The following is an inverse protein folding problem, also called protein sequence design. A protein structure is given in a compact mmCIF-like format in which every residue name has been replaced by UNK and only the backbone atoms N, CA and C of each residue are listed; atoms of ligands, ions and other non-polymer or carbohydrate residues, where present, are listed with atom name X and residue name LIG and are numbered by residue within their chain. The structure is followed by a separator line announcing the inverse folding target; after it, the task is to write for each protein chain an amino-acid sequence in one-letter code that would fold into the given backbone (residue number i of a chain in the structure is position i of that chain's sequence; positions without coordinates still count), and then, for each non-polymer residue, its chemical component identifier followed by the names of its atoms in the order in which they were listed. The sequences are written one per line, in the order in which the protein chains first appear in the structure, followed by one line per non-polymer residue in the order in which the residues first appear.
data_IF_440106794495
#
_entry.id   IF_440106794495
#
_cell.length_a   1.000
_cell.length_b   1.000
_cell.length_c   1.000
_cell.angle_alpha   90.00
_cell.angle_beta   90.00
_cell.angle_gamma   90.00
#
_symmetry.space_group_name_H-M   'P 1'
#
loop_
_entity.id
_entity.type
_entity.pdbx_description
1 polymer ?
#
# COMPACT_ATOMS: atom_id res chain seq x y z
N UNK A 1 5.63 10.47 -12.50
CA UNK A 1 6.12 8.54 -12.67
C UNK A 1 7.04 8.61 -11.22
N UNK A 2 6.33 7.46 -10.67
CA UNK A 2 6.99 7.09 -9.39
C UNK A 2 8.88 6.50 -10.11
N UNK A 3 9.70 7.52 -9.44
CA UNK A 3 10.90 7.07 -10.02
C UNK A 3 11.44 5.94 -9.01
N UNK A 4 12.02 4.50 -9.67
CA UNK A 4 12.90 3.88 -8.54
C UNK A 4 14.15 4.33 -7.71
N UNK A 5 14.18 4.35 -6.58
CA UNK A 5 15.14 5.21 -5.83
C UNK A 5 16.51 3.92 -5.46
N UNK A 6 17.78 4.42 -6.50
CA UNK A 6 18.70 3.66 -6.08
C UNK A 6 19.22 4.18 -4.56
N UNK A 7 19.77 3.22 -4.22
CA UNK A 7 20.72 2.84 -2.91
C UNK A 7 21.96 3.23 -3.35
N UNK A 8 22.55 4.11 -2.67
CA UNK A 8 24.08 4.44 -2.65
C UNK A 8 24.76 3.93 -2.64
N UNK A 9 25.35 2.93 -1.35
CA UNK A 9 26.12 1.79 -1.51
C UNK A 9 25.92 0.71 -2.57
N UNK A 10 24.83 -0.14 -1.94
CA UNK A 10 24.01 -1.40 -2.78
C UNK A 10 23.93 -0.95 -4.76
N UNK A 11 23.44 0.01 -4.40
CA UNK A 11 23.27 -0.16 -6.37
C UNK A 11 21.99 -0.93 -6.48
N UNK A 12 20.97 -0.85 -5.41
CA UNK A 12 20.21 -2.00 -5.49
C UNK A 12 18.99 -0.73 -5.58
N UNK A 13 17.49 -1.01 -6.63
CA UNK A 13 16.92 -0.22 -6.55
C UNK A 13 15.73 -0.44 -6.05
N UNK A 14 15.19 0.15 -4.98
CA UNK A 14 13.59 0.41 -4.25
C UNK A 14 12.54 0.89 -4.43
N UNK A 15 11.50 0.33 -4.45
CA UNK A 15 10.18 1.30 -4.39
C UNK A 15 9.67 1.44 -3.24
N UNK A 16 9.26 2.96 -2.63
CA UNK A 16 9.13 3.12 -1.23
C UNK A 16 7.23 4.24 -1.93
N UNK A 17 6.50 3.42 -1.16
CA UNK A 17 5.27 3.93 -1.38
C UNK A 17 4.52 4.61 0.24
N UNK A 18 4.11 5.80 0.36
CA UNK A 18 3.74 6.29 1.44
C UNK A 18 2.01 5.95 2.04
N UNK A 19 2.01 5.32 3.10
CA UNK A 19 0.53 4.71 3.46
C UNK A 19 -0.44 6.14 3.97
N UNK A 20 -1.46 6.69 3.55
CA UNK A 20 -2.08 7.44 3.97
C UNK A 20 -2.53 7.25 5.77
N UNK A 21 -1.77 8.20 6.52
CA UNK A 21 -2.14 8.57 7.98
C UNK A 21 -3.61 7.57 8.54
N UNK A 22 -4.53 7.71 8.01
CA UNK A 22 -6.00 7.28 8.14
C UNK A 22 -5.91 5.54 7.74
N UNK A 23 -4.74 5.02 7.66
CA UNK A 23 -5.20 3.80 6.56
C UNK A 23 -3.55 2.86 7.61
N UNK A 24 -2.56 3.74 8.47
CA UNK A 24 -1.42 3.04 9.01
C UNK A 24 -2.47 2.24 9.99
N UNK A 25 -3.11 2.33 10.63
CA UNK A 25 -4.03 1.67 11.98
C UNK A 25 -4.56 0.17 11.38
N UNK A 26 -5.15 0.25 9.92
CA UNK A 26 -6.02 -0.95 9.47
C UNK A 26 -4.58 -1.57 8.66
N UNK A 27 -3.76 -1.09 8.01
CA UNK A 27 -2.58 -1.75 7.21
C UNK A 27 -1.65 -1.89 8.23
N UNK A 28 -1.08 -1.31 9.32
CA UNK A 28 -0.03 -1.38 10.03
C UNK A 28 0.86 -1.02 9.84
N UNK A 29 1.18 -0.80 8.68
CA UNK A 29 2.68 -0.02 7.84
C UNK A 29 2.64 1.66 7.31
N UNK A 30 3.29 2.56 7.75
CA UNK A 30 3.35 3.66 7.55
C UNK A 30 3.78 3.90 5.71
N UNK A 31 4.71 2.82 5.18
CA UNK A 31 6.01 2.56 4.05
C UNK A 31 5.93 1.61 3.59
N UNK A 32 4.89 1.55 2.53
CA UNK A 32 5.66 0.32 1.58
C UNK A 32 7.08 0.07 1.16
N UNK A 33 7.77 -0.69 1.64
CA UNK A 33 9.52 -0.57 1.16
C UNK A 33 9.62 -1.72 0.69
N UNK A 34 9.56 -2.06 -0.47
CA UNK A 34 10.31 -3.08 -1.01
C UNK A 34 11.68 -2.98 -2.06
N UNK A 35 12.58 -4.13 -1.71
CA UNK A 35 13.74 -3.79 -2.66
C UNK A 35 13.19 -4.47 -4.00
N UNK A 36 13.87 -4.08 -5.11
CA UNK A 36 13.74 -4.35 -6.37
C UNK A 36 14.62 -5.87 -7.03
N UNK A 37 15.80 -5.46 -5.79
CA UNK A 37 16.77 -6.91 -5.73
C UNK A 37 17.53 -6.34 -7.24
N UNK A 38 17.36 -5.34 -8.37
CA UNK A 38 18.20 -5.33 -9.28
C UNK A 38 19.10 -4.12 -9.36
N UNK A 39 20.00 -3.76 -10.43
CA UNK A 39 20.76 -2.72 -10.33
C UNK A 39 20.63 -2.09 -11.67
N UNK A 40 19.77 -2.98 -12.02
CA UNK A 40 19.49 -1.96 -13.61
C UNK A 40 18.18 -1.07 -13.62
N UNK A 41 18.47 0.23 -14.63
CA UNK A 41 17.11 1.10 -14.30
C UNK A 41 16.07 0.28 -15.24
N UNK A 42 16.11 -0.20 -16.51
CA UNK A 42 15.10 -0.44 -16.90
C UNK A 42 14.48 -1.87 -16.23
N UNK A 43 14.86 -2.96 -15.57
CA UNK A 43 14.43 -3.74 -15.08
C UNK A 43 13.41 -3.54 -13.92
N UNK A 44 14.15 -2.18 -13.30
CA UNK A 44 13.64 -1.61 -12.05
C UNK A 44 11.87 -1.07 -12.62
N UNK A 45 11.97 -0.56 -13.83
CA UNK A 45 10.94 0.53 -14.19
C UNK A 45 9.78 -0.52 -14.30
N UNK A 46 10.33 -1.98 -15.17
CA UNK A 46 9.29 -3.13 -15.14
C UNK A 46 9.28 -3.74 -13.95
N UNK A 47 9.64 -3.96 -12.81
CA UNK A 47 9.33 -4.15 -12.32
C UNK A 47 8.51 -3.70 -10.97
N UNK A 48 8.50 -2.27 -11.38
CA UNK A 48 7.62 -1.35 -10.00
C UNK A 48 6.26 -1.10 -10.60
N UNK A 49 6.10 -1.66 -11.70
CA UNK A 49 4.81 -1.37 -12.02
C UNK A 49 3.93 -2.28 -11.70
N UNK A 50 3.79 -3.71 -11.70
CA UNK A 50 2.95 -4.63 -10.98
C UNK A 50 3.10 -4.47 -9.20
N UNK A 51 4.19 -3.95 -8.64
CA UNK A 51 4.28 -3.52 -7.08
C UNK A 51 3.24 -2.25 -7.01
N UNK A 52 3.55 -1.49 -8.06
CA UNK A 52 2.25 -0.08 -7.73
C UNK A 52 1.16 -0.93 -7.80
N UNK A 53 1.02 -1.50 -8.38
CA UNK A 53 -0.56 -1.96 -9.40
C UNK A 53 -0.66 -2.81 -7.45
N UNK A 54 0.04 -3.60 -6.80
CA UNK A 54 -0.27 -4.25 -5.77
C UNK A 54 -0.69 -3.39 -4.01
N UNK A 55 0.51 -2.53 -4.52
CA UNK A 55 0.02 -1.45 -2.96
C UNK A 55 -1.21 -0.41 -3.38
N UNK A 56 -1.36 -0.21 -4.45
CA UNK A 56 -2.96 0.46 -4.98
C UNK A 56 -4.25 -0.47 -4.66
N UNK A 57 -3.84 -1.51 -4.57
CA UNK A 57 -4.82 -2.38 -4.36
C UNK A 57 -5.15 -2.63 -2.63
N UNK A 58 -4.16 -3.20 -1.90
CA UNK A 58 -4.16 -2.85 -0.89
C UNK A 58 -4.24 -1.51 0.09
N UNK A 59 -4.04 -0.27 -0.76
CA UNK A 59 -4.68 1.09 -0.01
C UNK A 59 -6.29 1.06 -0.34
N UNK A 60 -7.03 0.82 -1.94
CA UNK A 60 -8.00 0.44 -2.38
C UNK A 60 -8.81 -0.46 -0.94
N UNK A 61 -8.51 -1.51 -0.78
CA UNK A 61 -9.21 -2.32 -0.06
C UNK A 61 -9.22 -2.10 1.69
N UNK A 62 -7.89 -1.31 1.91
CA UNK A 62 -8.29 -0.25 3.32
C UNK A 62 -9.26 0.40 3.39
N UNK A 63 -9.39 1.22 2.18
CA UNK A 63 -10.30 2.41 2.56
C UNK A 63 -11.74 1.93 2.55
N UNK A 64 -11.84 0.44 1.37
CA UNK A 64 -12.99 -0.11 1.92
C UNK A 64 -13.46 -0.51 3.22
N UNK A 65 -12.73 -1.14 3.66
CA UNK A 65 -12.74 -1.52 5.36
C UNK A 65 -13.00 -0.37 6.19
N UNK A 66 -12.37 0.83 5.71
CA UNK A 66 -12.84 1.67 7.06
C UNK A 66 -13.77 2.29 6.70
N UNK A 67 -14.80 2.04 5.79
CA UNK A 67 -15.76 3.06 5.74
C UNK A 67 -17.10 1.83 5.74
N UNK A 68 -16.75 0.75 5.61
CA UNK A 68 -17.40 -0.84 5.89
C UNK A 68 -17.66 -0.37 8.05
N UNK A 69 -16.80 -0.60 7.97
CA UNK A 69 -16.41 -0.14 9.82
C UNK A 69 -17.33 0.77 10.53
N UNK A 70 -17.02 2.11 9.71
CA UNK A 70 -18.28 3.28 9.99
C UNK A 70 -20.04 2.71 10.13
N UNK A 71 -19.96 1.41 9.31
CA UNK A 71 -21.67 1.11 9.32
C UNK A 71 -22.36 0.20 10.00
N UNK A 72 -21.30 -0.60 10.94
CA UNK A 72 -21.36 -1.25 11.63
C UNK A 72 -21.77 -0.91 13.45
N UNK A 73 -22.35 0.28 13.48
CA UNK A 73 -23.06 0.45 14.61
C UNK A 73 -24.95 0.08 13.87
N UNK A 74 -25.36 -1.21 13.37
CA UNK A 74 -26.88 -1.46 13.21
C UNK A 74 -26.99 -2.43 13.97
N UNK A 75 -27.27 -1.17 15.65
CA UNK A 75 -27.71 -1.92 16.63
C UNK A 75 -28.71 -2.72 16.44
N UNK A 76 -28.65 -4.11 16.92
CA UNK A 76 -29.29 -5.08 17.23
C UNK A 76 -30.70 -4.81 18.34
N UNK A 77 -30.69 -3.82 18.32
CA UNK A 77 -32.17 -3.28 18.84
C UNK A 77 -33.51 -2.99 17.70
N UNK A 78 -33.29 -2.92 16.56
CA UNK A 78 -34.05 -3.12 15.27
C UNK A 78 -34.82 -4.47 14.93
N UNK A 79 -34.36 -5.48 15.65
CA UNK A 79 -35.32 -6.76 15.23
C UNK A 79 -35.78 -6.88 16.62
N UNK A 80 -36.87 -6.06 17.26
CA UNK A 80 -38.17 -6.45 18.14
C UNK A 80 -39.29 -6.21 17.31
N UNK A 81 -39.77 -7.11 17.04
CA UNK A 81 -41.21 -7.82 16.26
C UNK A 81 -42.01 -7.96 17.59
#
# INVERSE_FOLDING_TARGET
MSSPFKHPKSGIYTHRKGVPKRLVPIIGKAVFKQSLNTKDLREAKSLIIPLLADVDNQIRLAELQLTDDSSQELSLRDCQF
#
